data_IF_272180669633
#
_entry.id   IF_272180669633
#
_cell.length_a   1.000
_cell.length_b   1.000
_cell.length_c   1.000
_cell.angle_alpha   90.00
_cell.angle_beta   90.00
_cell.angle_gamma   90.00
#
_symmetry.space_group_name_H-M   'P 1'
#
loop_
_entity.id
_entity.type
_entity.pdbx_description
1 polymer ?
#
# COMPACT_ATOMS: atom_id res chain seq x y z
N UNK A 1 -16.58 -13.43 -12.71
CA UNK A 1 -16.78 -11.79 -13.27
C UNK A 1 -16.45 -10.85 -13.89
N UNK A 2 -15.73 -10.40 -14.83
CA UNK A 2 -14.74 -10.15 -15.59
C UNK A 2 -14.25 -8.53 -14.87
N UNK A 3 -13.44 -8.46 -14.12
CA UNK A 3 -12.70 -6.90 -13.78
C UNK A 3 -12.57 -6.13 -14.68
N UNK A 4 -13.51 -5.08 -14.43
CA UNK A 4 -13.36 -3.78 -15.45
C UNK A 4 -11.87 -3.64 -15.39
N UNK A 5 -11.41 -3.44 -16.64
CA UNK A 5 -10.17 -2.58 -16.47
C UNK A 5 -9.94 -1.07 -17.31
N UNK A 6 -9.91 -0.11 -15.99
CA UNK A 6 -9.86 1.48 -16.69
C UNK A 6 -8.60 1.56 -17.83
N UNK A 7 -9.60 2.07 -19.35
CA UNK A 7 -8.80 2.04 -20.48
C UNK A 7 -7.28 2.74 -20.28
N UNK A 8 -7.45 3.89 -19.25
CA UNK A 8 -6.34 4.45 -18.62
C UNK A 8 -4.93 3.63 -18.18
N UNK A 9 -5.41 2.58 -17.84
CA UNK A 9 -4.53 1.32 -17.49
C UNK A 9 -3.44 1.14 -18.45
N UNK A 10 -4.17 0.79 -19.46
CA UNK A 10 -3.38 0.62 -21.17
C UNK A 10 -2.83 1.44 -21.28
N UNK A 11 -2.84 2.97 -21.28
CA UNK A 11 -1.65 4.04 -21.35
C UNK A 11 -0.64 3.75 -20.66
N UNK A 12 -0.49 2.63 -19.82
CA UNK A 12 1.03 2.43 -19.08
C UNK A 12 1.75 3.77 -18.53
N UNK A 13 0.97 4.95 -18.13
CA UNK A 13 1.47 6.13 -17.60
C UNK A 13 2.76 5.57 -16.63
N UNK A 14 3.94 7.00 -16.58
CA UNK A 14 5.09 6.61 -16.26
C UNK A 14 4.38 7.10 -14.80
N UNK A 15 3.55 7.76 -14.05
CA UNK A 15 3.64 7.84 -12.86
C UNK A 15 2.23 7.67 -12.47
N UNK A 16 1.75 6.96 -10.91
CA UNK A 16 0.53 6.55 -10.74
C UNK A 16 -0.75 7.30 -10.61
N UNK A 17 -1.55 7.22 -11.15
CA UNK A 17 -2.93 7.94 -11.29
C UNK A 17 -3.65 7.25 -10.44
N UNK A 18 -4.97 7.86 -10.26
CA UNK A 18 -6.38 7.52 -9.74
C UNK A 18 -7.02 6.10 -10.26
N UNK A 19 -7.18 5.88 -10.95
CA UNK A 19 -7.55 4.89 -11.78
C UNK A 19 -6.51 3.51 -11.57
N UNK A 20 -5.03 3.72 -11.17
CA UNK A 20 -4.43 2.43 -10.76
C UNK A 20 -4.72 1.99 -9.09
N UNK A 21 -5.84 2.66 -8.18
CA UNK A 21 -5.69 2.55 -7.34
C UNK A 21 -6.99 1.38 -7.22
N UNK A 22 -6.99 0.55 -6.17
CA UNK A 22 -7.84 -0.38 -6.81
C UNK A 22 -9.37 0.36 -6.33
N UNK A 23 -10.78 -0.18 -6.89
CA UNK A 23 -11.96 0.54 -6.30
C UNK A 23 -12.77 0.75 -5.37
N UNK A 24 -12.72 2.08 -4.70
CA UNK A 24 -12.71 2.23 -3.04
C UNK A 24 -12.10 1.74 -1.66
N UNK A 25 -10.57 1.73 -2.30
CA UNK A 25 -9.72 0.82 -1.39
C UNK A 25 -8.71 2.21 -1.53
N UNK A 26 -8.03 2.10 -0.18
CA UNK A 26 -6.70 2.36 -0.03
C UNK A 26 -5.67 1.72 -0.51
N UNK A 27 -4.60 3.27 -0.46
CA UNK A 27 -2.87 2.26 -1.16
C UNK A 27 -2.04 2.67 0.09
N UNK A 28 -1.21 1.94 0.66
CA UNK A 28 -0.35 2.62 1.70
C UNK A 28 1.15 2.17 0.90
N UNK A 29 1.55 3.28 0.71
CA UNK A 29 3.24 3.47 0.25
C UNK A 29 4.47 4.14 0.67
N UNK A 30 5.03 3.66 0.27
CA UNK A 30 6.31 4.49 1.38
C UNK A 30 6.91 5.02 0.23
N UNK A 31 7.47 6.28 0.89
CA UNK A 31 8.55 7.22 -0.02
C UNK A 31 10.09 7.17 0.07
N UNK A 32 10.25 6.81 -1.17
CA UNK A 32 11.52 6.35 -1.15
C UNK A 32 12.50 7.73 -1.58
N UNK A 33 12.21 8.83 -2.37
CA UNK A 33 12.61 9.80 -2.33
C UNK A 33 11.96 10.70 -2.76
N UNK A 34 11.96 12.11 -2.78
CA UNK A 34 11.15 13.49 -3.27
C UNK A 34 12.27 14.29 -3.83
N UNK A 35 11.74 14.74 -5.46
CA UNK A 35 13.07 15.40 -5.65
C UNK A 35 12.15 16.32 -7.28
N UNK A 36 12.86 17.29 -7.51
CA UNK A 36 11.62 18.09 -8.47
C UNK A 36 12.09 17.77 -9.92
N UNK A 37 11.31 16.83 -10.86
CA UNK A 37 11.84 16.65 -12.63
C UNK A 37 10.24 17.19 -13.27
N UNK A 38 11.44 17.15 -14.35
CA UNK A 38 10.92 17.67 -15.61
C UNK A 38 9.75 16.05 -16.32
N UNK A 39 8.77 16.52 -16.04
CA UNK A 39 7.05 15.51 -16.83
C UNK A 39 6.97 16.29 -18.08
N UNK A 40 6.41 15.49 -18.89
CA UNK A 40 6.06 15.39 -19.69
C UNK A 40 4.97 15.14 -20.26
N UNK A 41 3.62 16.25 -20.32
CA UNK A 41 2.34 15.88 -19.99
C UNK A 41 1.86 15.22 -21.44
N UNK A 42 0.67 15.00 -21.24
CA UNK A 42 0.03 14.18 -22.53
C UNK A 42 0.48 14.89 -23.49
N UNK A 43 0.35 16.07 -23.76
CA UNK A 43 0.53 17.06 -24.84
C UNK A 43 1.84 17.61 -25.31
N UNK A 44 2.46 16.81 -24.81
CA UNK A 44 4.13 16.91 -25.06
C UNK A 44 4.87 18.33 -24.52
N UNK A 45 3.86 18.78 -23.73
CA UNK A 45 4.63 20.26 -22.60
C UNK A 45 5.43 19.81 -21.69
N UNK A 46 6.24 20.01 -21.32
CA UNK A 46 7.48 19.86 -19.97
C UNK A 46 7.16 20.90 -19.60
N UNK A 47 7.32 20.07 -18.32
CA UNK A 47 6.62 20.59 -16.97
C UNK A 47 7.22 20.35 -15.89
N UNK A 48 8.45 21.58 -14.79
CA UNK A 48 8.63 21.27 -13.57
C UNK A 48 7.69 20.72 -12.50
N UNK A 49 7.82 19.63 -12.04
CA UNK A 49 7.12 18.82 -11.09
C UNK A 49 7.84 17.88 -9.86
N UNK A 50 7.26 18.24 -9.24
CA UNK A 50 7.49 17.48 -7.39
C UNK A 50 7.35 16.13 -7.76
N UNK A 51 8.26 15.06 -7.70
CA UNK A 51 7.72 13.81 -8.12
C UNK A 51 7.91 12.91 -6.34
N UNK A 52 7.38 12.27 -6.42
CA UNK A 52 7.62 11.53 -5.00
C UNK A 52 7.57 10.19 -5.55
N UNK A 53 8.93 9.73 -5.32
CA UNK A 53 9.55 8.28 -5.75
C UNK A 53 8.76 7.03 -4.33
N UNK A 54 8.35 5.86 -5.44
CA UNK A 54 8.02 5.31 -4.17
C UNK A 54 8.22 3.80 -4.23
N UNK A 55 8.67 3.48 -3.08
CA UNK A 55 8.89 1.62 -3.05
C UNK A 55 7.95 0.63 -3.34
N UNK A 56 8.03 0.12 -4.86
CA UNK A 56 7.84 -1.53 -5.11
C UNK A 56 6.04 -0.28 -6.37
N UNK A 57 6.46 1.06 -6.44
CA UNK A 57 5.02 1.24 -6.72
C UNK A 57 5.48 2.42 -8.08
N UNK A 58 5.13 3.14 -9.25
CA UNK A 58 5.29 4.18 -9.49
C UNK A 58 5.37 5.77 -9.09
N UNK A 59 6.02 6.11 -9.51
CA UNK A 59 6.06 7.18 -8.84
C UNK A 59 4.92 8.11 -8.83
N UNK A 60 4.52 9.09 -7.91
CA UNK A 60 3.26 10.02 -7.39
C UNK A 60 3.86 11.67 -8.08
N UNK A 61 3.30 12.28 -8.77
CA UNK A 61 3.44 13.68 -8.75
C UNK A 61 2.78 14.22 -7.40
N UNK A 62 3.47 14.82 -6.75
CA UNK A 62 3.17 15.69 -6.06
C UNK A 62 2.19 17.28 -6.10
N UNK A 63 1.31 17.76 -5.73
CA UNK A 63 0.71 19.31 -5.71
C UNK A 63 0.52 19.35 -4.78
N UNK A 64 0.58 20.84 -4.84
CA UNK A 64 0.68 21.50 -3.16
C UNK A 64 -0.49 20.87 -2.13
N UNK A 65 -1.43 20.25 -2.66
CA UNK A 65 -2.23 19.91 -1.38
C UNK A 65 -2.04 18.42 -1.06
N UNK A 66 -1.33 17.77 -2.04
CA UNK A 66 -0.62 16.64 -1.33
C UNK A 66 0.69 16.72 -0.14
N UNK A 67 1.29 17.81 -0.51
CA UNK A 67 2.51 17.78 -0.04
C UNK A 67 2.42 18.80 0.75
N UNK A 68 1.18 19.40 1.18
CA UNK A 68 0.82 19.85 2.53
C UNK A 68 0.24 18.86 3.33
N UNK A 69 -0.50 17.86 2.96
CA UNK A 69 -0.95 16.57 4.15
C UNK A 69 0.42 16.19 4.83
N UNK A 70 1.41 16.04 3.66
CA UNK A 70 2.63 14.79 4.08
C UNK A 70 3.24 16.25 5.60
N UNK A 71 3.26 17.11 5.05
CA UNK A 71 4.00 17.92 5.84
C UNK A 71 3.47 18.51 7.50
N UNK A 72 2.16 17.86 7.34
CA UNK A 72 1.27 18.11 8.21
C UNK A 72 1.45 16.60 8.79
N UNK A 73 1.68 15.78 8.56
CA UNK A 73 1.99 13.99 8.93
C UNK A 73 3.06 14.35 9.52
N UNK A 74 4.52 14.85 9.09
CA UNK A 74 5.77 14.16 9.02
C UNK A 74 6.78 15.85 8.93
N UNK A 75 6.49 16.64 8.81
CA UNK A 75 6.88 17.98 9.08
C UNK A 75 7.17 18.84 7.53
N UNK A 76 7.72 19.81 7.85
CA UNK A 76 7.73 20.59 6.45
C UNK A 76 9.05 20.65 5.54
N UNK A 77 9.70 19.28 5.77
CA UNK A 77 11.34 18.97 5.16
C UNK A 77 10.91 17.46 4.37
N UNK A 78 11.67 17.82 3.30
CA UNK A 78 11.21 16.38 2.34
C UNK A 78 12.49 15.14 3.16
N UNK A 79 13.54 15.59 3.63
CA UNK A 79 14.42 14.61 4.50
C UNK A 79 13.69 13.71 5.12
N UNK A 80 12.83 14.57 5.85
CA UNK A 80 11.99 13.86 7.40
C UNK A 80 10.99 12.77 6.39
N UNK A 81 10.64 12.84 4.81
CA UNK A 81 9.50 12.08 4.51
C UNK A 81 10.26 10.67 4.19
N UNK A 82 11.33 10.67 3.88
CA UNK A 82 12.30 9.30 3.72
C UNK A 82 11.83 8.20 4.21
N UNK A 83 11.74 7.49 3.73
CA UNK A 83 11.10 6.13 4.24
C UNK A 83 9.68 5.92 5.63
N UNK A 84 9.35 7.51 5.39
CA UNK A 84 7.59 7.26 5.65
C UNK A 84 6.52 6.39 4.60
N UNK A 85 5.73 5.91 5.57
CA UNK A 85 4.53 5.72 4.38
C UNK A 85 3.42 6.64 4.80
N UNK A 86 2.47 6.52 3.52
CA UNK A 86 1.49 7.82 3.49
C UNK A 86 0.01 6.49 2.99
N UNK A 87 -0.66 7.19 2.57
CA UNK A 87 -1.97 6.07 2.44
C UNK A 87 -2.79 6.70 1.22
N UNK A 88 -2.78 6.68 0.03
CA UNK A 88 -3.77 7.10 -1.30
C UNK A 88 -4.37 6.75 -1.09
N UNK A 89 -5.52 7.21 -1.85
CA UNK A 89 -6.69 7.24 -2.27
C UNK A 89 -7.00 7.99 -3.48
N UNK A 90 -7.99 7.38 -3.85
CA UNK A 90 -9.30 8.10 -5.38
C UNK A 90 -10.02 8.93 -4.68
N UNK A 91 -10.09 10.22 -4.90
CA UNK A 91 -10.68 11.44 -4.96
C UNK A 91 -11.15 11.99 -6.38
N UNK A 92 -12.24 13.33 -5.92
CA UNK A 92 -12.64 13.84 -7.02
C UNK A 92 -11.84 15.28 -6.86
N UNK A 93 -11.78 16.22 -7.76
CA UNK A 93 -11.29 17.68 -7.80
C UNK A 93 -12.14 18.30 -8.95
N UNK A 94 -12.02 19.45 -8.70
CA UNK A 94 -12.96 20.22 -10.43
C UNK A 94 -11.42 21.23 -10.39
N UNK A 95 -11.28 20.57 -12.05
CA UNK A 95 -10.31 21.37 -12.68
C UNK A 95 -10.84 21.81 -14.41
N UNK A 96 -10.50 23.44 -14.68
CA UNK A 96 -11.47 24.30 -15.16
C UNK A 96 -12.96 24.27 -15.15
N UNK A 97 -13.77 23.76 -14.57
CA UNK A 97 -15.29 23.29 -14.19
C UNK A 97 -15.50 21.81 -14.69
N UNK A 98 -15.03 21.22 -14.69
CA UNK A 98 -14.73 19.72 -14.76
C UNK A 98 -14.57 18.92 -14.30
N UNK A 99 -15.19 17.52 -13.55
CA UNK A 99 -14.98 16.74 -11.95
C UNK A 99 -14.32 16.25 -12.87
N UNK A 100 -12.56 15.89 -12.07
CA UNK A 100 -11.36 14.63 -12.91
C UNK A 100 -10.69 14.25 -11.32
N UNK A 101 -10.72 12.71 -11.40
CA UNK A 101 -10.27 11.99 -11.02
C UNK A 101 -8.66 12.40 -10.26
N UNK A 102 -8.49 12.51 -8.80
CA UNK A 102 -7.19 12.67 -8.58
C UNK A 102 -7.12 11.53 -7.20
N UNK A 103 -5.87 11.93 -6.93
CA UNK A 103 -5.35 11.13 -6.11
C UNK A 103 -4.68 11.96 -4.77
N UNK A 104 -5.32 11.81 -3.76
CA UNK A 104 -5.19 12.36 -2.37
C UNK A 104 -4.62 11.57 -1.08
N UNK A 105 -3.93 12.06 -0.43
CA UNK A 105 -3.34 11.46 0.46
C UNK A 105 -3.71 11.63 1.92
N UNK A 106 -4.48 10.37 2.72
CA UNK A 106 -4.93 10.39 3.82
C UNK A 106 -4.07 11.37 5.35
N UNK A 107 -4.63 12.31 5.68
CA UNK A 107 -4.11 12.77 6.91
C UNK A 107 -4.07 12.54 7.99
N UNK A 108 -3.76 11.00 7.82
CA UNK A 108 -3.41 9.83 9.04
C UNK A 108 -2.10 9.39 8.99
N UNK A 109 -1.36 9.31 9.86
CA UNK A 109 0.22 8.62 9.55
C UNK A 109 -0.40 7.60 9.32
N UNK A 110 -0.07 6.89 8.61
CA UNK A 110 -0.29 5.24 8.21
C UNK A 110 0.81 4.07 8.64
N UNK A 111 -0.26 3.96 9.61
CA UNK A 111 -0.11 2.72 10.42
C UNK A 111 0.31 1.99 9.49
N UNK A 112 1.52 1.31 9.12
CA UNK A 112 2.00 -0.17 8.52
C UNK A 112 1.08 -0.85 9.61
N UNK A 113 -0.47 -1.38 8.80
CA UNK A 113 -0.80 -2.67 8.93
C UNK A 113 0.26 -3.28 8.81
N UNK A 114 0.90 -3.93 10.26
CA UNK A 114 1.95 -5.31 10.04
C UNK A 114 0.92 -5.92 9.32
N UNK A 115 1.47 -7.27 8.07
CA UNK A 115 0.79 -7.55 7.14
C UNK A 115 -0.39 -8.63 8.17
N UNK A 116 -1.25 -8.07 8.17
CA UNK A 116 -2.63 -8.85 8.12
C UNK A 116 -2.26 -10.18 8.63
N UNK A 117 -1.87 -10.51 9.47
CA UNK A 117 -1.46 -12.43 9.62
C UNK A 117 -2.92 -12.85 9.37
N UNK A 118 -2.81 -13.85 8.14
CA UNK A 118 -4.39 -13.95 7.92
C UNK A 118 -4.92 -15.01 8.55
N UNK A 119 -6.15 -15.03 8.85
CA UNK A 119 -7.05 -16.69 9.85
C UNK A 119 -6.55 -17.15 9.12
N UNK A 120 -6.26 -18.81 9.77
CA UNK A 120 -5.91 -19.88 9.32
C UNK A 120 -7.63 -20.52 9.59
N UNK A 121 -7.73 -21.43 8.48
CA UNK A 121 -8.79 -22.26 8.60
C UNK A 121 -8.16 -23.42 9.24
N UNK A 122 -9.34 -24.23 9.95
CA UNK A 122 -9.09 -25.36 10.24
C UNK A 122 -8.19 -26.64 10.19
N UNK A 123 -8.93 -26.56 8.61
CA UNK A 123 -7.75 -27.70 7.94
C UNK A 123 -6.29 -27.38 7.54
N UNK A 124 -6.29 -26.13 7.07
CA UNK A 124 -5.05 -25.62 7.42
C UNK A 124 -4.27 -25.60 8.30
N UNK A 125 -4.28 -25.27 9.44
CA UNK A 125 -3.84 -25.33 10.74
C UNK A 125 -3.50 -27.31 10.89
N UNK A 126 -4.76 -27.82 10.67
CA UNK A 126 -4.04 -29.50 10.98
C UNK A 126 -3.31 -29.65 10.34
N UNK A 127 -3.05 -29.31 9.04
CA UNK A 127 -1.73 -29.27 7.82
C UNK A 127 -0.42 -28.61 8.33
N UNK A 128 -0.51 -27.57 8.76
CA UNK A 128 1.02 -27.03 9.17
C UNK A 128 1.29 -27.58 10.84
N UNK A 129 0.10 -28.69 11.59
CA UNK A 129 0.33 -29.49 12.71
C UNK A 129 1.37 -30.30 12.40
N UNK A 130 0.66 -30.83 11.25
CA UNK A 130 1.43 -32.17 10.47
C UNK A 130 2.55 -32.20 10.49
N UNK A 131 2.77 -31.01 9.64
CA UNK A 131 4.33 -30.08 9.07
C UNK A 131 5.38 -30.53 10.18
N UNK A 132 4.58 -29.93 11.58
CA UNK A 132 5.58 -29.82 12.83
C UNK A 132 5.80 -30.52 13.28
N UNK A 133 5.08 -31.79 13.57
CA UNK A 133 5.24 -33.07 13.87
C UNK A 133 6.50 -33.82 13.15
N UNK A 134 6.36 -33.40 11.54
CA UNK A 134 7.10 -34.35 10.41
C UNK A 134 8.99 -33.18 10.57
N UNK A 135 8.68 -32.24 11.30
CA UNK A 135 9.97 -31.44 11.52
C UNK A 135 10.45 -30.59 10.67
N UNK A 136 9.38 -30.43 9.21
CA UNK A 136 9.53 -29.34 8.41
C UNK A 136 8.93 -28.21 8.24
N UNK A 137 8.54 -27.80 9.36
CA UNK A 137 7.97 -26.47 10.09
C UNK A 137 8.13 -26.36 11.55
N UNK A 138 8.08 -25.06 12.08
CA UNK A 138 7.79 -24.63 13.33
C UNK A 138 7.06 -23.94 14.09
N UNK A 139 6.80 -24.01 14.98
CA UNK A 139 5.34 -23.36 15.53
C UNK A 139 5.42 -21.77 15.52
N UNK A 140 7.05 -21.26 15.20
CA UNK A 140 7.50 -19.89 15.77
C UNK A 140 7.33 -19.19 13.81
N UNK A 141 7.38 -20.08 12.94
CA UNK A 141 6.84 -19.43 11.81
C UNK A 141 5.68 -19.78 11.12
N UNK A 142 4.77 -20.92 12.05
CA UNK A 142 3.08 -20.32 11.98
C UNK A 142 2.68 -19.44 12.79
N UNK A 143 3.00 -18.88 14.09
CA UNK A 143 2.39 -17.73 14.54
C UNK A 143 2.99 -16.35 13.69
N UNK A 144 3.81 -16.25 13.40
CA UNK A 144 4.91 -15.61 12.12
C UNK A 144 3.38 -14.60 11.33
N UNK A 145 3.13 -15.94 10.50
CA UNK A 145 2.90 -16.38 9.13
C UNK A 145 1.42 -16.26 9.27
N UNK A 146 0.21 -16.03 10.43
CA UNK A 146 -0.67 -16.41 10.39
C UNK A 146 -1.11 -16.05 12.02
N UNK A 147 -2.37 -15.17 12.11
CA UNK A 147 -3.04 -14.72 13.37
C UNK A 147 -3.88 -15.83 13.92
N UNK A 148 -3.51 -16.21 15.33
CA UNK A 148 -4.03 -18.17 15.13
C UNK A 148 -4.24 -17.29 16.86
N UNK A 149 -5.81 -17.75 16.57
CA UNK A 149 -6.88 -17.42 17.69
C UNK A 149 -6.32 -17.87 19.24
N UNK A 150 -6.62 -17.91 20.45
CA UNK A 150 -6.53 -18.63 21.66
C UNK A 150 -6.35 -20.45 22.00
N UNK A 151 -7.77 -20.23 20.87
CA UNK A 151 -7.88 -21.76 21.21
C UNK A 151 -7.11 -22.97 20.15
N UNK A 152 -6.76 -22.18 19.07
CA UNK A 152 -5.55 -22.72 18.04
C UNK A 152 -4.23 -22.78 18.34
N UNK A 153 -3.77 -21.76 18.95
CA UNK A 153 -2.62 -21.97 20.32
C UNK A 153 -2.74 -23.00 21.17
N UNK A 154 -3.53 -22.78 21.93
CA UNK A 154 -3.68 -23.96 22.87
C UNK A 154 -3.37 -25.95 21.83
N UNK A 155 -4.68 -25.40 20.92
CA UNK A 155 -4.57 -26.75 19.94
C UNK A 155 -2.85 -27.71 19.51
N UNK A 156 -2.20 -26.62 19.17
CA UNK A 156 -1.13 -26.42 18.22
C UNK A 156 0.21 -26.80 19.50
N UNK A 157 -0.10 -26.71 20.84
CA UNK A 157 0.91 -26.88 21.88
C UNK A 157 0.63 -28.17 22.49
N UNK A 158 -0.87 -28.15 22.58
CA UNK A 158 -1.21 -29.62 22.82
C UNK A 158 -0.72 -30.89 21.62
N UNK A 159 -1.26 -30.62 20.54
CA UNK A 159 -0.66 -31.89 19.80
C UNK A 159 0.70 -31.96 19.04
N UNK A 160 1.50 -30.75 19.56
CA UNK A 160 2.92 -30.33 19.28
C UNK A 160 3.89 -31.28 20.66
N UNK A 161 3.34 -31.02 21.79
CA UNK A 161 3.65 -31.75 23.23
C UNK A 161 3.38 -33.79 23.04
N UNK A 162 2.68 -33.75 22.35
CA UNK A 162 2.60 -35.00 22.50
C UNK A 162 3.25 -35.84 21.00
#
# INVERSE_FOLDING_TARGET
MSEKTHWKKLLNPDYIGAYALPEGKDLTVTIKSVAREIVTSTGGKKEECTVCQLHNQKPLILNVTNGKTIAKLYGPYIEDWIGKSITLFASTTRLAGETVECIRIRPQVATQQAPQKSKISTERLDAAIASIKAGDFTTEKLEERFDLTMEQRAKVAAEVAA
#
